data_IF_742713956926
#
_entry.id   IF_742713956926
#
_cell.length_a   1.000
_cell.length_b   1.000
_cell.length_c   1.000
_cell.angle_alpha   90.00
_cell.angle_beta   90.00
_cell.angle_gamma   90.00
#
_symmetry.space_group_name_H-M   'P 1'
#
loop_
_entity.id
_entity.type
_entity.pdbx_description
1 polymer ?
#
# COMPACT_ATOMS: atom_id res chain seq x y z
N UNK A 1 -15.13 -35.68 -3.24
CA UNK A 1 -14.01 -34.60 -3.37
C UNK A 1 -14.22 -33.24 -2.91
N UNK A 2 -14.80 -33.02 -1.81
CA UNK A 2 -14.59 -32.14 -0.70
C UNK A 2 -13.66 -32.16 0.53
N UNK A 3 -12.73 -32.99 0.20
CA UNK A 3 -12.01 -33.28 1.54
C UNK A 3 -10.45 -33.13 0.99
N UNK A 4 -10.12 -32.79 -0.52
CA UNK A 4 -9.07 -32.50 -1.32
C UNK A 4 -8.53 -31.18 -1.16
N UNK A 5 -9.50 -30.29 -0.33
CA UNK A 5 -10.08 -29.15 -0.64
C UNK A 5 -9.27 -28.16 0.45
N UNK A 6 -9.19 -29.21 1.86
CA UNK A 6 -8.98 -29.05 3.38
C UNK A 6 -7.45 -29.14 3.00
N UNK A 7 -6.44 -29.82 2.50
CA UNK A 7 -5.19 -29.88 2.51
C UNK A 7 -4.14 -28.61 1.58
N UNK A 8 -5.30 -28.08 0.91
CA UNK A 8 -4.83 -26.51 -0.16
C UNK A 8 -4.48 -25.59 1.28
N UNK A 9 -4.96 -25.55 2.71
CA UNK A 9 -4.38 -24.61 3.40
C UNK A 9 -2.78 -24.04 3.93
N UNK A 10 -1.74 -25.08 3.05
CA UNK A 10 -0.31 -24.62 3.51
C UNK A 10 -0.05 -24.41 2.04
N UNK A 11 -0.07 -23.79 1.46
CA UNK A 11 0.89 -23.54 0.27
C UNK A 11 1.32 -22.02 0.26
N UNK A 12 2.39 -22.04 0.56
CA UNK A 12 3.15 -21.39 0.71
C UNK A 12 3.99 -20.33 -0.64
N UNK A 13 4.48 -19.19 -0.68
CA UNK A 13 4.66 -18.23 -1.76
C UNK A 13 6.26 -19.29 -2.53
N UNK A 14 7.06 -19.67 -1.93
CA UNK A 14 7.89 -20.50 -2.61
C UNK A 14 8.03 -22.12 -2.59
N UNK A 15 6.35 -22.47 -2.10
CA UNK A 15 6.03 -23.87 -3.05
C UNK A 15 5.59 -23.27 -4.32
N UNK A 16 4.32 -21.95 -4.05
CA UNK A 16 3.78 -21.84 -5.54
C UNK A 16 4.79 -21.28 -6.69
N UNK A 17 4.67 -20.65 -6.37
CA UNK A 17 6.33 -19.52 -7.08
C UNK A 17 7.21 -20.73 -7.93
N UNK A 18 7.95 -21.80 -6.85
CA UNK A 18 8.43 -22.79 -7.34
C UNK A 18 7.85 -24.08 -8.19
N UNK A 19 6.50 -24.14 -8.14
CA UNK A 19 5.95 -25.32 -8.97
C UNK A 19 5.46 -24.22 -10.09
N UNK A 20 5.08 -23.08 -10.21
CA UNK A 20 4.74 -21.79 -11.26
C UNK A 20 5.84 -21.73 -12.62
N UNK A 21 7.23 -21.76 -12.28
CA UNK A 21 8.66 -21.90 -12.16
C UNK A 21 8.61 -23.42 -13.37
N UNK A 22 8.75 -24.44 -12.43
CA UNK A 22 8.55 -25.74 -12.88
C UNK A 22 7.73 -26.17 -14.42
N UNK A 23 5.99 -25.86 -13.92
CA UNK A 23 5.52 -26.00 -14.91
C UNK A 23 5.80 -24.99 -16.32
N UNK A 24 6.11 -23.92 -16.11
CA UNK A 24 6.70 -22.61 -16.71
C UNK A 24 7.74 -23.17 -18.05
N UNK A 25 8.24 -24.00 -17.30
CA UNK A 25 9.66 -24.80 -17.79
C UNK A 25 9.42 -25.82 -18.85
N UNK A 26 8.53 -26.72 -18.12
CA UNK A 26 7.76 -27.89 -19.16
C UNK A 26 6.52 -28.04 -19.99
N UNK A 27 6.46 -26.42 -19.79
CA UNK A 27 4.67 -25.94 -20.82
C UNK A 27 3.63 -26.97 -20.13
N UNK A 28 3.37 -26.71 -18.80
CA UNK A 28 2.59 -27.73 -18.08
C UNK A 28 1.43 -26.51 -17.97
N UNK A 29 0.52 -25.59 -18.91
CA UNK A 29 -0.36 -25.00 -18.69
C UNK A 29 -1.45 -24.81 -17.63
N UNK A 30 -2.04 -26.06 -17.56
CA UNK A 30 -3.37 -25.92 -16.54
C UNK A 30 -2.91 -26.18 -15.10
N UNK A 31 -1.47 -26.51 -14.17
CA UNK A 31 -0.73 -26.59 -13.45
C UNK A 31 -0.09 -25.09 -13.17
N UNK A 32 0.06 -24.62 -14.40
CA UNK A 32 0.70 -23.46 -14.40
C UNK A 32 -0.45 -22.00 -13.60
N UNK A 33 -1.50 -22.46 -14.47
CA UNK A 33 -2.25 -21.37 -14.49
C UNK A 33 -2.85 -21.47 -12.89
N UNK A 34 -3.31 -23.09 -12.31
CA UNK A 34 -3.60 -23.19 -10.89
C UNK A 34 -2.63 -22.78 -10.37
N UNK A 35 -1.27 -22.50 -10.29
CA UNK A 35 -0.36 -21.89 -9.26
C UNK A 35 -0.62 -20.61 -9.23
N UNK A 36 -0.70 -19.87 -10.05
CA UNK A 36 -0.96 -18.53 -10.71
C UNK A 36 -2.20 -17.96 -9.95
N UNK A 37 -3.31 -18.75 -10.17
CA UNK A 37 -4.44 -18.51 -9.14
C UNK A 37 -4.18 -18.54 -7.17
N UNK A 38 -3.87 -19.29 -7.24
CA UNK A 38 -3.45 -19.17 -5.71
C UNK A 38 -2.14 -18.14 -5.02
N UNK A 39 -1.53 -17.86 -5.91
CA UNK A 39 -0.33 -16.77 -5.88
C UNK A 39 -1.15 -15.36 -6.19
N UNK A 40 -2.74 -15.43 -6.87
CA UNK A 40 -3.47 -14.04 -6.64
C UNK A 40 -4.35 -14.07 -5.45
N UNK A 41 -4.57 -15.19 -5.05
CA UNK A 41 -5.24 -15.24 -3.61
C UNK A 41 -4.20 -14.93 -2.33
N UNK A 42 -2.77 -15.30 -2.37
CA UNK A 42 -2.11 -14.89 -1.23
C UNK A 42 -1.29 -13.79 -1.83
N UNK A 43 -0.84 -13.08 -2.67
CA UNK A 43 -0.29 -11.90 -2.63
C UNK A 43 -1.31 -10.95 -2.88
N UNK A 44 -1.18 -9.60 -2.84
CA UNK A 44 -2.11 -8.08 -3.25
C UNK A 44 -1.97 -7.72 -4.71
N UNK A 45 -2.95 -7.79 -5.83
CA UNK A 45 -2.40 -7.83 -7.12
C UNK A 45 -3.93 -6.49 -7.51
N UNK A 46 -4.54 -5.94 -6.49
CA UNK A 46 -5.59 -4.87 -6.86
C UNK A 46 -5.79 -3.85 -5.71
N UNK A 47 -6.50 -2.43 -5.71
CA UNK A 47 -6.48 -2.01 -4.67
C UNK A 47 -7.56 -2.40 -3.52
N UNK A 48 -8.63 -3.62 -3.98
CA UNK A 48 -9.35 -4.11 -2.77
C UNK A 48 -8.78 -5.49 -2.22
N UNK A 49 -7.28 -5.81 -2.71
CA UNK A 49 -6.88 -6.45 -1.85
C UNK A 49 -5.75 -6.19 -0.71
N UNK A 50 -5.38 -4.91 -1.24
CA UNK A 50 -4.58 -4.03 0.11
C UNK A 50 -6.14 -3.89 1.42
N UNK A 51 -7.25 -3.80 0.99
CA UNK A 51 -8.34 -3.65 2.08
C UNK A 51 -9.00 -4.47 2.67
N UNK A 52 -8.51 -5.91 1.88
CA UNK A 52 -9.03 -6.91 2.96
C UNK A 52 -8.03 -7.91 3.45
N UNK A 53 -6.80 -7.56 2.94
CA UNK A 53 -5.73 -8.32 3.62
C UNK A 53 -4.88 -7.61 4.69
N UNK A 54 -5.52 -6.59 5.18
CA UNK A 54 -4.97 -5.09 6.04
C UNK A 54 -3.72 -5.04 6.23
N UNK A 55 -3.01 -4.88 4.76
CA UNK A 55 -1.72 -4.65 4.46
C UNK A 55 -1.45 -5.03 3.00
N UNK A 56 -0.25 -4.76 2.61
CA UNK A 56 0.23 -5.40 1.37
C UNK A 56 1.46 -6.96 1.59
N UNK A 57 2.66 -6.24 2.54
CA UNK A 57 3.26 -7.44 2.89
C UNK A 57 4.08 -7.35 4.39
N UNK A 58 4.05 -8.63 4.70
CA UNK A 58 4.39 -8.68 6.31
C UNK A 58 5.89 -8.71 5.96
N UNK A 59 7.07 -8.99 5.29
CA UNK A 59 8.45 -8.79 5.17
C UNK A 59 9.10 -8.29 4.16
N UNK A 60 9.57 -7.18 4.17
CA UNK A 60 10.42 -7.25 3.08
C UNK A 60 11.85 -8.15 2.24
N UNK A 61 11.80 -9.10 2.75
CA UNK A 61 12.44 -9.98 2.27
C UNK A 61 11.51 -11.04 1.58
N UNK A 62 10.72 -11.14 1.72
CA UNK A 62 8.88 -11.92 0.77
C UNK A 62 8.85 -11.10 -0.41
N UNK A 63 8.97 -9.66 0.07
CA UNK A 63 8.28 -8.71 -1.50
C UNK A 63 9.48 -8.68 -2.24
N UNK A 64 10.81 -8.71 -1.99
CA UNK A 64 11.85 -8.65 -2.73
C UNK A 64 12.07 -10.00 -3.92
N UNK A 65 12.01 -11.20 -3.39
CA UNK A 65 11.55 -12.40 -3.67
C UNK A 65 10.28 -12.58 -4.86
N UNK A 66 9.53 -11.77 -4.26
CA UNK A 66 8.01 -11.38 -5.11
C UNK A 66 8.55 -10.57 -6.69
N UNK A 67 9.33 -9.34 -6.15
CA UNK A 67 9.63 -8.80 -7.58
C UNK A 67 10.55 -9.66 -8.39
N UNK A 68 11.56 -10.61 -7.71
CA UNK A 68 12.15 -10.71 -8.76
C UNK A 68 11.71 -11.62 -9.28
N UNK A 69 10.86 -13.02 -8.83
CA UNK A 69 9.67 -13.84 -9.79
C UNK A 69 8.92 -13.17 -10.60
N UNK A 70 8.41 -11.93 -10.37
CA UNK A 70 7.64 -11.56 -11.16
C UNK A 70 7.87 -10.90 -12.39
N UNK A 71 8.99 -10.84 -12.18
CA UNK A 71 10.06 -10.28 -13.63
C UNK A 71 10.36 -11.26 -14.32
N UNK A 72 10.69 -12.65 -13.72
CA UNK A 72 11.55 -13.27 -14.27
C UNK A 72 10.57 -14.29 -14.98
N UNK A 73 9.30 -14.59 -14.50
CA UNK A 73 8.22 -15.14 -14.52
C UNK A 73 7.20 -14.20 -15.90
N UNK A 74 7.54 -12.75 -15.66
CA UNK A 74 7.10 -11.96 -16.31
C UNK A 74 5.78 -11.72 -16.19
N UNK A 75 5.29 -11.15 -14.65
CA UNK A 75 3.78 -11.39 -14.16
C UNK A 75 3.52 -9.95 -13.54
N UNK A 76 3.59 -8.84 -14.42
CA UNK A 76 3.86 -7.76 -14.33
C UNK A 76 2.73 -7.13 -13.32
N UNK A 77 1.58 -7.86 -13.34
CA UNK A 77 0.43 -7.43 -12.45
C UNK A 77 1.05 -7.54 -10.94
N UNK A 78 1.93 -8.25 -10.27
CA UNK A 78 2.25 -8.12 -8.68
C UNK A 78 3.28 -7.34 -8.61
N UNK A 79 3.98 -6.27 -9.66
CA UNK A 79 4.83 -5.29 -9.47
C UNK A 79 4.50 -3.91 -8.88
N UNK A 80 3.23 -3.58 -9.35
CA UNK A 80 3.20 -2.20 -8.23
C UNK A 80 3.00 -2.12 -7.18
N UNK A 81 2.29 -2.85 -6.44
CA UNK A 81 1.92 -2.85 -5.12
C UNK A 81 3.26 -3.72 -4.15
N UNK A 82 3.93 -4.62 -5.24
CA UNK A 82 5.13 -5.25 -4.47
C UNK A 82 6.42 -3.92 -4.65
N UNK A 83 6.48 -3.23 -5.54
CA UNK A 83 7.17 -2.16 -5.41
C UNK A 83 6.97 -1.19 -4.25
N UNK A 84 5.39 -0.79 -4.24
CA UNK A 84 4.87 0.07 -3.29
C UNK A 84 5.49 -0.11 -1.64
N UNK A 85 4.78 -1.63 -1.34
CA UNK A 85 4.99 -2.12 -0.10
C UNK A 85 6.80 -1.96 0.43
N UNK A 86 7.69 -2.24 -0.39
CA UNK A 86 9.27 -2.06 -0.31
C UNK A 86 9.71 -0.62 -0.58
N UNK A 87 9.19 0.13 -1.11
CA UNK A 87 9.60 1.67 -0.82
C UNK A 87 8.23 2.59 0.44
N UNK A 88 7.67 1.93 0.91
CA UNK A 88 7.01 2.39 2.24
C UNK A 88 7.36 1.64 3.05
N UNK A 89 8.17 0.47 3.00
CA UNK A 89 8.74 -0.15 4.42
C UNK A 89 9.54 0.52 5.65
N UNK A 90 9.05 0.43 6.59
CA UNK A 90 9.83 1.58 7.61
C UNK A 90 11.03 1.14 7.69
N UNK A 91 11.75 1.96 7.08
CA UNK A 91 13.11 1.99 7.53
C UNK A 91 13.90 2.82 8.87
N UNK A 92 12.93 2.38 9.86
CA UNK A 92 13.92 2.61 11.55
C UNK A 92 14.95 2.85 11.08
N UNK A 93 15.78 3.17 11.73
CA UNK A 93 16.83 3.26 12.71
C UNK A 93 17.24 2.41 13.44
N UNK A 94 16.27 1.89 14.13
CA UNK A 94 16.53 0.90 15.48
C UNK A 94 15.83 -0.54 14.80
N UNK A 95 15.56 -0.76 13.46
CA UNK A 95 15.31 -2.13 13.21
C UNK A 95 17.20 -2.27 12.02
N UNK A 96 17.96 -1.52 12.42
CA UNK A 96 19.23 -1.23 11.66
C UNK A 96 20.05 -2.30 11.28
N UNK A 97 20.10 -2.88 9.93
CA UNK A 97 20.81 -3.53 9.29
C UNK A 97 20.46 -5.00 8.52
N UNK A 98 20.09 -5.72 9.27
CA UNK A 98 19.56 -6.98 9.13
C UNK A 98 18.46 -7.45 7.72
N UNK A 99 17.34 -6.55 7.73
CA UNK A 99 16.13 -7.07 7.34
C UNK A 99 16.44 -6.18 5.85
N UNK A 100 16.94 -5.15 5.69
CA UNK A 100 17.02 -4.66 4.30
C UNK A 100 18.65 -4.97 3.62
N UNK A 101 19.24 -5.24 4.23
CA UNK A 101 20.93 -5.85 3.56
C UNK A 101 19.97 -6.88 2.82
N UNK A 102 19.55 -8.22 3.37
CA UNK A 102 19.11 -9.25 2.57
C UNK A 102 17.78 -8.93 1.91
N UNK A 103 17.02 -8.33 1.80
CA UNK A 103 16.15 -8.22 0.91
C UNK A 103 16.61 -6.86 -0.22
N UNK A 104 17.76 -6.18 -0.03
CA UNK A 104 18.50 -5.37 -1.24
C UNK A 104 19.29 -6.24 -1.42
N UNK A 105 20.35 -7.13 -1.21
CA UNK A 105 21.22 -8.16 -2.05
C UNK A 105 19.94 -9.14 -2.96
N UNK A 106 19.09 -9.08 -2.59
CA UNK A 106 18.19 -10.15 -4.09
C UNK A 106 17.52 -9.47 -4.78
N UNK A 107 17.64 -7.88 -4.77
CA UNK A 107 17.36 -6.89 -5.98
C UNK A 107 18.32 -6.80 -6.93
N UNK A 108 17.67 -6.30 -8.30
CA UNK A 108 18.67 -5.91 -9.12
C UNK A 108 19.20 -4.06 -9.26
N UNK A 109 20.55 -3.67 -9.50
CA UNK A 109 20.16 -2.35 -9.13
C UNK A 109 19.14 -1.30 -9.85
N UNK A 110 18.87 -2.09 -11.00
CA UNK A 110 17.66 -1.08 -11.66
C UNK A 110 16.47 -1.01 -10.95
N UNK A 111 16.30 -1.83 -9.96
CA UNK A 111 14.65 -2.34 -8.80
C UNK A 111 15.00 -1.38 -7.77
N UNK A 112 16.47 -1.74 -7.76
CA UNK A 112 16.94 -0.38 -6.46
C UNK A 112 16.56 1.01 -6.68
N UNK A 113 17.44 1.37 -8.31
CA UNK A 113 16.71 2.79 -8.65
C UNK A 113 15.17 2.83 -8.82
N UNK A 114 14.70 1.98 -8.89
CA UNK A 114 12.66 1.87 -9.10
C UNK A 114 12.16 2.12 -7.86
N UNK A 115 12.65 1.91 -6.97
CA UNK A 115 12.18 1.68 -5.59
C UNK A 115 12.62 3.33 -5.05
N UNK A 116 13.90 4.19 -5.19
CA UNK A 116 14.18 5.43 -4.83
C UNK A 116 13.19 6.06 -5.61
N UNK A 117 13.11 6.09 -7.15
CA UNK A 117 12.32 7.06 -7.69
C UNK A 117 10.74 6.96 -7.73
N UNK A 118 10.48 5.65 -7.05
CA UNK A 118 9.15 5.86 -6.84
C UNK A 118 8.84 5.86 -5.51
N UNK A 119 9.14 5.90 -4.64
CA UNK A 119 9.38 6.80 -2.66
C UNK A 119 9.08 8.10 -3.11
N UNK A 120 9.89 8.41 -4.17
CA UNK A 120 10.04 9.92 -3.93
C UNK A 120 8.63 10.50 -4.80
N UNK A 121 8.26 9.63 -5.92
CA UNK A 121 6.81 10.07 -6.53
C UNK A 121 5.97 10.01 -6.14
N UNK A 122 5.67 9.24 -4.67
CA UNK A 122 4.80 8.77 -3.99
C UNK A 122 4.77 10.17 -2.93
N UNK A 123 5.86 10.56 -1.87
CA UNK A 123 6.06 11.49 -1.35
C UNK A 123 5.20 12.64 -1.91
N UNK A 124 6.08 13.29 -2.63
CA UNK A 124 5.49 14.37 -3.44
C UNK A 124 4.25 14.24 -4.14
N UNK A 125 3.53 13.36 -4.18
CA UNK A 125 2.06 13.32 -4.40
C UNK A 125 0.91 13.88 -3.11
N UNK A 126 1.50 12.27 -2.48
CA UNK A 126 0.63 12.57 -1.36
C UNK A 126 1.27 13.61 -0.90
N UNK A 127 2.54 13.97 -0.35
CA UNK A 127 2.50 15.70 0.11
C UNK A 127 1.38 16.89 -0.73
N UNK A 128 1.58 16.81 -2.12
CA UNK A 128 0.54 17.80 -3.10
C UNK A 128 -0.74 17.83 -3.04
N UNK A 129 -0.98 16.65 -2.70
CA UNK A 129 -2.52 16.31 -2.07
C UNK A 129 -2.99 16.35 -0.93
N UNK A 130 -1.98 16.19 0.34
CA UNK A 130 -2.49 15.93 1.84
C UNK A 130 -2.50 17.84 2.32
N UNK A 131 -1.91 18.49 1.20
CA UNK A 131 -2.18 19.91 2.13
C UNK A 131 -3.87 20.12 1.70
N UNK A 132 -3.91 19.80 0.11
CA UNK A 132 -5.65 20.45 -0.40
C UNK A 132 -6.38 19.31 -0.30
N UNK A 133 -6.46 18.40 0.11
CA UNK A 133 -7.50 17.11 -0.14
C UNK A 133 -7.54 16.32 1.45
N UNK A 134 -6.61 16.35 2.54
CA UNK A 134 -6.91 15.87 3.67
C UNK A 134 -7.44 16.78 4.70
N UNK A 135 -8.21 16.52 5.10
CA UNK A 135 -8.77 17.23 6.06
C UNK A 135 -8.43 18.01 7.44
N UNK A 136 -7.55 16.19 7.50
CA UNK A 136 -6.83 16.70 9.26
C UNK A 136 -4.82 17.16 8.19
N UNK A 137 -4.89 17.22 7.44
CA UNK A 137 -3.19 17.41 7.39
C UNK A 137 -3.31 18.65 5.70
N UNK A 138 -4.54 18.93 5.19
CA UNK A 138 -4.65 20.05 4.63
C UNK A 138 -5.24 21.46 5.29
N UNK A 139 -4.94 22.51 4.49
CA UNK A 139 -5.35 24.00 4.83
C UNK A 139 -6.60 24.65 3.47
N UNK A 140 -7.67 23.43 3.06
CA UNK A 140 -8.67 24.14 2.54
C UNK A 140 -9.62 24.90 2.85
N UNK A 141 -9.72 25.71 1.93
CA UNK A 141 -10.66 27.05 2.29
C UNK A 141 -11.84 27.27 3.12
N UNK A 142 -12.13 25.99 3.91
CA UNK A 142 -13.36 25.87 4.58
C UNK A 142 -13.04 25.24 5.83
N UNK A 143 -11.83 26.15 6.69
CA UNK A 143 -11.85 26.74 8.31
C UNK A 143 -13.06 27.10 8.37
N UNK A 144 -14.44 27.01 8.08
CA UNK A 144 -15.33 28.00 8.50
C UNK A 144 -16.68 26.99 9.10
N UNK A 145 -16.77 25.74 9.03
CA UNK A 145 -17.83 24.59 9.82
C UNK A 145 -17.31 25.19 11.26
N UNK A 146 -18.57 25.55 11.44
CA UNK A 146 -18.97 26.33 12.88
C UNK A 146 -20.04 25.56 13.82
N UNK A 147 -20.45 23.65 13.25
CA UNK A 147 -21.38 23.37 13.46
C UNK A 147 -20.84 22.96 14.94
N UNK A 148 -21.34 23.09 15.76
CA UNK A 148 -21.29 22.43 17.68
C UNK A 148 -21.26 20.71 17.23
N UNK A 149 -20.08 20.60 18.12
CA UNK A 149 -19.55 19.45 18.75
C UNK A 149 -20.75 18.77 19.70
N UNK A 150 -20.74 17.83 19.71
CA UNK A 150 -20.84 16.94 20.59
C UNK A 150 -20.31 17.82 22.22
N UNK A 151 -18.99 17.87 22.22
CA UNK A 151 -17.91 17.63 23.39
C UNK A 151 -17.57 18.77 23.71
N UNK A 152 -18.31 20.63 23.12
CA UNK A 152 -18.25 21.59 22.80
C UNK A 152 -16.85 22.33 22.03
N UNK A 153 -17.18 22.51 20.67
CA UNK A 153 -15.79 22.73 19.66
C UNK A 153 -16.84 22.73 18.94
N UNK A 154 -15.77 23.41 17.33
CA UNK A 154 -16.28 23.37 16.41
C UNK A 154 -15.25 22.40 15.37
N UNK A 155 -15.92 21.75 14.37
CA UNK A 155 -14.94 21.28 13.27
C UNK A 155 -13.74 21.81 12.72
N UNK A 156 -13.48 23.62 12.62
CA UNK A 156 -12.53 24.28 12.26
C UNK A 156 -11.29 24.18 13.89
N UNK A 157 -11.94 24.14 15.17
CA UNK A 157 -10.51 24.21 16.43
C UNK A 157 -10.36 22.80 16.49
N UNK A 158 -10.90 21.61 15.75
CA UNK A 158 -9.97 20.35 16.07
C UNK A 158 -8.99 20.29 14.45
N UNK A 159 -9.42 20.80 13.55
CA UNK A 159 -8.32 20.60 12.49
C UNK A 159 -7.24 21.13 13.35
N UNK A 160 -7.86 22.72 13.63
CA UNK A 160 -6.23 23.28 14.19
C UNK A 160 -5.33 22.84 15.11
N UNK A 161 -5.80 22.01 16.22
CA UNK A 161 -5.01 21.12 16.81
C UNK A 161 -3.85 20.10 16.62
N UNK A 162 -4.67 19.39 15.22
CA UNK A 162 -3.91 18.76 13.82
C UNK A 162 -2.84 19.26 13.75
N UNK A 163 -2.81 20.27 13.72
CA UNK A 163 -1.75 21.10 13.17
C UNK A 163 -0.76 21.59 13.80
N UNK A 164 -1.17 21.29 15.18
CA UNK A 164 -0.17 21.60 16.20
C UNK A 164 1.31 20.96 16.19
N UNK A 165 0.97 20.00 15.60
CA UNK A 165 2.53 18.64 15.72
C UNK A 165 2.03 18.29 13.90
N UNK A 166 2.31 18.48 12.97
CA UNK A 166 2.09 18.39 11.52
C UNK A 166 3.10 16.94 11.22
N UNK A 167 4.36 17.31 12.09
CA UNK A 167 5.75 16.78 11.43
C UNK A 167 5.13 14.62 11.80
N UNK A 168 4.89 14.48 13.02
CA UNK A 168 4.52 13.59 13.88
C UNK A 168 3.16 12.44 12.00
N UNK A 169 1.88 13.46 11.62
CA UNK A 169 1.41 13.12 11.08
C UNK A 169 1.91 12.88 9.54
N UNK A 170 2.34 13.84 9.48
CA UNK A 170 3.23 13.61 7.81
C UNK A 170 4.04 12.76 8.01
N UNK A 171 5.19 11.98 8.88
CA UNK A 171 6.24 10.88 8.69
C UNK A 171 4.86 9.58 8.91
N UNK A 172 3.93 9.89 9.90
CA UNK A 172 3.08 8.65 9.48
C UNK A 172 2.34 8.05 8.13
N UNK A 173 1.42 9.30 7.56
CA UNK A 173 1.01 9.73 6.13
C UNK A 173 2.14 8.64 5.29
N UNK A 174 3.21 9.36 5.07
CA UNK A 174 4.49 9.11 4.48
C UNK A 174 5.26 7.61 4.67
N UNK A 175 4.95 7.29 5.56
CA UNK A 175 5.87 5.74 5.67
C UNK A 175 4.33 4.70 5.24
N UNK A 176 3.08 5.28 5.40
CA UNK A 176 2.35 4.31 4.74
C UNK A 176 1.00 4.63 4.35
N UNK A 177 0.84 5.65 2.55
CA UNK A 177 -0.01 6.16 2.61
C UNK A 177 -1.40 5.54 2.10
N UNK A 178 -1.24 4.45 1.26
CA UNK A 178 -2.53 3.34 1.14
C UNK A 178 -3.30 2.91 2.24
N UNK A 179 -2.54 2.14 3.30
CA UNK A 179 -2.93 1.88 4.65
C UNK A 179 -2.96 3.06 5.66
N UNK A 180 -2.55 4.46 5.54
CA UNK A 180 -3.39 5.34 5.92
C UNK A 180 -4.65 5.62 5.78
N UNK A 181 -5.00 6.53 4.54
CA UNK A 181 -6.02 6.47 4.03
C UNK A 181 -6.95 5.42 3.53
N UNK A 182 -6.68 4.38 4.17
CA UNK A 182 -7.68 2.94 3.88
C UNK A 182 -8.44 3.05 5.39
N UNK A 183 -7.47 3.29 6.74
CA UNK A 183 -7.80 3.92 8.11
C UNK A 183 -8.73 4.65 7.84
N UNK A 184 -8.52 6.24 7.48
CA UNK A 184 -9.22 7.10 7.50
C UNK A 184 -10.67 7.13 6.63
N UNK A 185 -10.85 6.00 5.69
CA UNK A 185 -11.83 5.29 4.72
C UNK A 185 -12.93 4.42 6.15
N UNK A 186 -12.09 3.86 6.73
CA UNK A 186 -12.90 2.37 7.55
C UNK A 186 -13.00 3.21 8.89
N UNK A 187 -12.04 4.02 9.52
CA UNK A 187 -12.58 4.67 10.79
C UNK A 187 -12.31 5.93 10.74
N UNK A 188 -13.57 6.44 10.43
CA UNK A 188 -13.76 7.95 10.35
C UNK A 188 -13.92 9.17 11.91
N UNK A 189 -13.21 10.27 11.65
CA UNK A 189 -13.15 10.79 12.89
C UNK A 189 -14.20 11.29 13.64
N UNK A 190 -14.41 10.34 14.77
CA UNK A 190 -15.47 10.70 15.86
C UNK A 190 -16.05 11.86 16.26
N UNK A 191 -15.05 12.68 16.12
CA UNK A 191 -15.48 14.37 16.56
C UNK A 191 -15.91 15.23 15.71
N UNK A 192 -15.94 15.27 14.70
CA UNK A 192 -17.09 15.85 13.62
C UNK A 192 -18.23 15.74 13.27
N UNK A 193 -18.54 16.56 12.77
CA UNK A 193 -19.62 16.65 12.01
C UNK A 193 -20.31 15.66 11.21
N UNK A 194 -21.31 15.31 10.49
CA UNK A 194 -21.74 14.22 9.68
C UNK A 194 -21.04 14.88 8.53
N UNK A 195 -21.34 16.17 7.67
CA UNK A 195 -20.86 16.43 6.60
C UNK A 195 -19.58 16.61 6.45
N UNK A 196 -18.54 17.08 7.43
CA UNK A 196 -17.04 17.31 7.45
C UNK A 196 -16.74 15.65 7.39
N UNK A 197 -17.08 14.89 8.16
CA UNK A 197 -16.69 13.21 8.41
C UNK A 197 -16.96 12.88 6.79
N UNK A 198 -18.13 12.84 6.30
CA UNK A 198 -18.61 12.23 4.88
C UNK A 198 -17.37 12.69 3.74
N UNK A 199 -17.46 14.23 3.66
CA UNK A 199 -16.39 15.05 3.31
C UNK A 199 -14.96 14.26 3.16
N UNK A 200 -14.34 14.05 4.50
CA UNK A 200 -12.90 13.43 4.88
C UNK A 200 -12.81 12.07 4.58
N UNK A 201 -14.02 11.31 4.37
CA UNK A 201 -13.52 9.35 3.92
C UNK A 201 -13.71 9.89 1.92
N UNK A 202 -14.96 10.58 1.83
CA UNK A 202 -14.69 10.56 0.46
C UNK A 202 -13.64 11.20 -0.29
N UNK A 203 -13.19 12.30 0.57
CA UNK A 203 -11.34 12.77 0.03
C UNK A 203 -10.34 11.57 0.18
N UNK A 204 -10.40 10.89 1.53
CA UNK A 204 -9.32 10.24 1.34
C UNK A 204 -9.29 8.65 0.10
N UNK A 205 -10.78 8.44 0.24
CA UNK A 205 -10.85 6.94 -0.75
C UNK A 205 -10.50 7.87 -1.94
N UNK A 206 -11.02 8.94 -2.79
CA UNK A 206 -10.47 9.78 -4.05
C UNK A 206 -8.78 9.88 -4.11
N UNK A 207 -8.31 9.86 -2.88
CA UNK A 207 -6.61 10.06 -2.70
C UNK A 207 -6.14 8.54 -2.82
N UNK A 208 -6.69 7.76 -1.98
CA UNK A 208 -6.29 6.18 -2.39
C UNK A 208 -6.44 5.69 -3.66
N UNK A 209 -7.65 5.52 -4.32
CA UNK A 209 -7.44 5.31 -5.62
C UNK A 209 -6.51 6.14 -6.42
N UNK A 210 -6.68 7.33 -6.40
CA UNK A 210 -5.73 7.81 -7.37
C UNK A 210 -4.54 7.90 -6.92
N UNK A 211 -3.73 7.82 -6.06
CA UNK A 211 -2.35 7.16 -5.75
C UNK A 211 -2.38 5.40 -6.35
N UNK A 212 -3.09 4.82 -5.90
CA UNK A 212 -3.18 3.21 -6.08
C UNK A 212 -2.85 2.97 -8.01
N UNK A 213 -4.06 3.90 -9.26
CA UNK A 213 -3.87 3.90 -10.19
C UNK A 213 -2.55 4.48 -11.03
N UNK A 214 -1.79 5.46 -10.43
CA UNK A 214 -0.47 5.52 -10.27
C UNK A 214 0.73 4.73 -10.48
N UNK A 215 0.31 3.63 -9.38
CA UNK A 215 1.83 3.42 -8.54
C UNK A 215 2.88 2.52 -10.01
N UNK A 216 1.93 2.24 -11.06
CA UNK A 216 2.55 1.68 -12.29
C UNK A 216 3.35 2.65 -12.97
N UNK A 217 2.99 4.09 -12.73
CA UNK A 217 4.16 5.01 -13.43
C UNK A 217 4.76 5.76 -12.56
N UNK A 218 4.56 5.34 -10.98
CA UNK A 218 5.82 5.83 -10.04
C UNK A 218 6.94 5.04 -10.26
N UNK A 219 6.83 3.61 -10.24
CA UNK A 219 7.81 2.64 -10.60
C UNK A 219 8.24 2.76 -12.03
N UNK A 220 7.96 3.17 -12.94
CA UNK A 220 8.33 3.34 -14.19
C UNK A 220 8.26 2.22 -14.96
N UNK A 221 7.22 0.98 -14.45
CA UNK A 221 6.56 -0.34 -14.74
C UNK A 221 6.14 0.41 -16.75
N UNK A 222 6.91 -0.13 -17.36
CA UNK A 222 5.99 -0.02 -18.83
C UNK A 222 5.05 -0.75 -18.95
N UNK A 223 4.10 -0.22 -19.86
CA UNK A 223 2.92 -0.97 -20.30
C UNK A 223 3.16 -1.88 -21.31
#
# INVERSE_FOLDING_TARGET
>A
MPDQIREAQNFTFDKLSGIYTLCDKYIIDDIREWALSWLKEILPTSEDDICKMGGVYTSASLVARVIAFARDADLPQFLPLAYYAIATYPWSKDDEFSSFSEAGDSLSEHDGYRIEVGRNAIHAEVLGRAFSCLPDIGLPGRSTCMAAMVNGGTCAKVRQRVWSEPAELVAEVLRSPLEYLDRRVKTPPRNWCSSCTLEAVTQAALMRHALYERLSSFFLLSK
#
